data_IF_371540622446
#
_entry.id   IF_371540622446
#
_cell.length_a   1.000
_cell.length_b   1.000
_cell.length_c   1.000
_cell.angle_alpha   90.00
_cell.angle_beta   90.00
_cell.angle_gamma   90.00
#
_symmetry.space_group_name_H-M   'P 1'
#
loop_
_entity.id
_entity.type
_entity.pdbx_description
1 polymer ?
#
# COMPACT_ATOMS: atom_id res chain seq x y z
N UNK A 1 6.77 -19.28 4.97
CA UNK A 1 8.08 -18.52 5.19
C UNK A 1 7.73 -17.61 5.59
N UNK A 2 8.52 -17.34 7.60
CA UNK A 2 8.76 -16.32 8.16
C UNK A 2 9.39 -15.05 7.60
N UNK A 3 9.43 -14.34 6.81
CA UNK A 3 10.53 -12.93 6.41
C UNK A 3 10.67 -12.24 7.80
N UNK A 4 11.62 -12.42 8.02
CA UNK A 4 12.13 -10.80 9.30
C UNK A 4 11.70 -10.05 8.82
N UNK A 5 10.57 -9.36 9.18
CA UNK A 5 10.52 -7.28 8.42
C UNK A 5 11.37 -6.81 9.55
N UNK A 6 12.29 -5.57 9.05
CA UNK A 6 12.56 -4.91 9.32
C UNK A 6 11.72 -3.77 10.25
N UNK A 7 12.10 -3.50 11.02
CA UNK A 7 11.78 -2.47 12.29
C UNK A 7 11.32 -1.17 11.97
N UNK A 8 10.03 -1.02 11.42
CA UNK A 8 9.51 -0.11 10.31
C UNK A 8 8.26 0.52 10.90
N UNK A 9 8.17 1.81 11.66
CA UNK A 9 6.45 2.78 11.72
C UNK A 9 5.87 3.04 10.87
N UNK A 10 6.32 3.02 9.38
CA UNK A 10 5.35 3.03 8.28
C UNK A 10 5.56 2.04 7.50
N UNK A 11 4.23 1.19 6.96
CA UNK A 11 4.35 0.66 5.67
C UNK A 11 3.63 0.56 4.59
N UNK A 12 4.11 0.77 3.14
CA UNK A 12 2.86 0.80 2.08
C UNK A 12 3.13 -0.46 1.28
N UNK A 13 2.06 -0.75 1.09
CA UNK A 13 1.74 -1.97 0.39
C UNK A 13 1.47 -1.58 -1.00
N UNK A 14 1.97 -1.73 -1.83
CA UNK A 14 1.30 -1.83 -3.52
C UNK A 14 0.64 -2.82 -3.86
N UNK A 15 -0.16 -2.58 -4.44
CA UNK A 15 -1.02 -3.90 -4.99
C UNK A 15 -1.45 -5.20 -4.06
N UNK A 16 -2.28 -5.47 -4.14
CA UNK A 16 -2.87 -6.95 -3.41
C UNK A 16 -3.55 -7.60 -4.18
N UNK A 17 -2.94 -8.68 -5.01
CA UNK A 17 -3.38 -9.70 -5.12
C UNK A 17 -3.63 -11.49 -4.58
N UNK A 18 -4.26 -11.95 -4.49
CA UNK A 18 -3.67 -13.41 -4.15
C UNK A 18 -2.83 -13.46 -2.61
N UNK A 19 -3.26 -13.07 -1.39
CA UNK A 19 -2.61 -13.59 0.06
C UNK A 19 -3.65 -14.04 0.61
N UNK A 20 -3.05 -14.80 1.68
CA UNK A 20 -4.11 -15.17 2.67
C UNK A 20 -4.36 -13.44 3.80
N UNK A 21 -5.78 -13.45 3.94
CA UNK A 21 -6.31 -12.43 4.87
C UNK A 21 -5.26 -12.25 6.42
N UNK A 22 -5.05 -13.38 6.77
CA UNK A 22 -5.26 -14.05 7.95
C UNK A 22 -3.62 -14.16 8.31
N UNK A 23 -2.67 -14.22 7.48
CA UNK A 23 -1.08 -14.20 7.08
C UNK A 23 -0.89 -12.67 6.84
N UNK A 24 -1.76 -11.78 5.59
CA UNK A 24 -1.45 -10.52 6.12
C UNK A 24 -2.06 -9.63 7.55
N UNK A 25 -2.82 -9.74 8.30
CA UNK A 25 -3.25 -9.61 9.69
C UNK A 25 -2.11 -9.94 10.31
N UNK A 26 -1.61 -11.12 10.30
CA UNK A 26 -0.26 -11.52 11.28
C UNK A 26 0.80 -10.76 11.26
N UNK A 27 1.13 -10.49 9.44
CA UNK A 27 2.13 -9.35 9.05
C UNK A 27 2.06 -8.27 9.77
N UNK A 28 1.06 -7.53 9.70
CA UNK A 28 0.79 -6.16 10.36
C UNK A 28 0.96 -6.39 11.84
N UNK A 29 0.55 -7.25 12.20
CA UNK A 29 0.60 -7.35 13.82
C UNK A 29 1.69 -7.12 14.09
N UNK A 30 2.42 -8.04 13.47
CA UNK A 30 4.09 -8.02 13.78
C UNK A 30 4.79 -6.68 13.96
N UNK A 31 4.48 -5.66 12.63
CA UNK A 31 4.81 -4.33 12.05
C UNK A 31 4.33 -3.63 12.99
N UNK A 32 3.21 -3.38 13.29
CA UNK A 32 2.52 -2.23 13.80
C UNK A 32 2.48 -2.76 15.39
N UNK A 33 3.79 -3.42 16.25
CA UNK A 33 3.55 -3.92 17.81
C UNK A 33 4.27 -2.27 18.02
N UNK A 34 3.98 -1.73 19.55
CA UNK A 34 4.60 -0.43 20.20
C UNK A 34 6.33 -0.57 20.14
N UNK A 35 7.05 0.25 19.53
CA UNK A 35 8.11 0.42 19.68
C UNK A 35 8.98 1.24 21.12
N UNK A 36 9.50 0.75 21.70
CA UNK A 36 9.80 1.32 22.96
C UNK A 36 10.65 2.41 23.09
N UNK A 37 10.71 3.56 21.93
CA UNK A 37 11.24 4.73 21.81
C UNK A 37 10.19 5.85 21.72
N UNK A 38 8.80 5.17 21.59
CA UNK A 38 7.98 6.51 22.17
C UNK A 38 8.46 7.29 23.36
N UNK A 39 9.17 8.17 23.23
CA UNK A 39 9.42 9.37 24.42
C UNK A 39 8.25 8.96 25.40
N UNK A 40 8.12 8.54 26.49
CA UNK A 40 7.16 9.49 27.29
C UNK A 40 7.62 10.74 28.27
N UNK A 41 7.31 11.78 27.28
CA UNK A 41 6.76 12.93 27.66
C UNK A 41 5.43 12.69 28.48
N UNK A 42 5.87 13.65 29.94
CA UNK A 42 5.01 13.00 30.78
C UNK A 42 3.56 13.48 30.65
N UNK A 43 3.28 13.48 30.16
CA UNK A 43 1.91 13.27 29.61
C UNK A 43 1.67 11.65 29.07
N UNK A 44 0.32 11.50 30.05
CA UNK A 44 0.31 9.87 30.24
C UNK A 44 -0.57 9.29 28.71
N UNK A 45 0.31 9.71 27.60
CA UNK A 45 -0.91 9.14 26.53
C UNK A 45 0.87 8.82 25.86
N UNK A 46 1.44 7.42 26.02
CA UNK A 46 1.72 6.71 24.72
C UNK A 46 1.39 6.77 23.90
N UNK A 47 1.47 7.32 22.98
CA UNK A 47 1.06 7.44 21.39
C UNK A 47 1.86 6.76 20.31
N UNK A 48 1.57 5.46 20.25
CA UNK A 48 2.31 5.03 19.59
C UNK A 48 1.73 5.23 17.98
N UNK A 49 2.83 5.83 16.99
CA UNK A 49 2.53 6.39 15.84
C UNK A 49 3.09 5.01 14.83
N UNK A 50 2.17 3.95 14.14
CA UNK A 50 2.53 3.33 13.38
C UNK A 50 1.16 3.18 12.58
N UNK A 51 1.54 3.19 11.11
CA UNK A 51 1.00 3.61 9.88
C UNK A 51 0.43 2.39 8.89
N UNK A 52 -0.21 1.72 8.56
CA UNK A 52 -0.55 1.20 7.58
C UNK A 52 -0.90 1.65 6.35
N UNK A 53 -0.64 2.10 5.23
CA UNK A 53 -1.25 2.31 3.85
C UNK A 53 -1.40 1.01 3.02
N UNK A 54 -2.38 1.06 2.42
CA UNK A 54 -2.38 0.03 0.96
C UNK A 54 -2.89 1.08 -0.12
N UNK A 55 -2.14 0.85 -1.24
CA UNK A 55 -2.72 1.56 -2.29
C UNK A 55 -3.55 0.58 -3.19
N UNK A 56 -5.10 1.05 -3.79
CA UNK A 56 -5.84 0.32 -4.07
C UNK A 56 -6.47 1.18 -5.45
N UNK A 57 -6.61 -0.01 -7.09
CA UNK A 57 -6.40 0.74 -7.75
C UNK A 57 -7.82 1.21 -8.09
N UNK A 58 -8.36 2.14 -8.38
CA UNK A 58 -9.94 2.28 -8.67
C UNK A 58 -10.50 1.19 -9.70
N UNK A 59 -11.75 0.67 -9.99
CA UNK A 59 -12.29 -0.04 -11.16
C UNK A 59 -11.79 -1.08 -11.34
N UNK A 60 -11.17 -1.81 -10.66
CA UNK A 60 -10.34 -2.83 -10.20
C UNK A 60 -10.87 -4.27 -9.58
N UNK A 61 -10.58 -5.45 -9.76
CA UNK A 61 -11.02 -6.13 -8.26
C UNK A 61 -10.51 -6.02 -7.57
N UNK A 62 -9.16 -5.18 -7.03
CA UNK A 62 -8.79 -4.81 -5.97
C UNK A 62 -9.74 -4.00 -5.20
N UNK A 63 -10.68 -3.43 -5.40
CA UNK A 63 -11.61 -2.77 -4.94
C UNK A 63 -12.71 -3.44 -3.76
N UNK A 64 -12.58 -4.71 -4.39
CA UNK A 64 -13.21 -6.10 -3.87
C UNK A 64 -12.77 -6.59 -2.66
N UNK A 65 -11.86 -6.66 -2.78
CA UNK A 65 -10.49 -7.22 -2.05
C UNK A 65 -10.58 -6.13 -0.59
N UNK A 66 -10.43 -5.31 -0.78
CA UNK A 66 -10.41 -3.99 -0.43
C UNK A 66 -11.39 -3.55 0.61
N UNK A 67 -12.78 -3.62 -0.03
CA UNK A 67 -13.96 -3.44 1.07
C UNK A 67 -13.93 -4.63 2.02
N UNK A 68 -13.60 -6.30 1.69
CA UNK A 68 -13.15 -6.93 2.86
C UNK A 68 -11.97 -7.10 3.99
N UNK A 69 -11.36 -6.07 3.28
CA UNK A 69 -9.97 -6.17 4.49
C UNK A 69 -10.06 -4.78 5.21
N UNK A 70 -10.62 -4.01 5.00
CA UNK A 70 -11.63 -2.70 5.67
C UNK A 70 -12.57 -3.44 7.18
N UNK A 71 -13.39 -4.27 6.62
CA UNK A 71 -14.49 -5.25 7.32
C UNK A 71 -13.46 -5.94 8.85
N UNK A 72 -12.56 -6.72 8.42
CA UNK A 72 -11.18 -7.42 8.55
C UNK A 72 -10.61 -6.81 9.64
N UNK A 73 -10.17 -5.35 9.40
CA UNK A 73 -9.15 -5.05 10.22
C UNK A 73 -10.04 -3.91 11.28
N UNK A 74 -11.22 -3.76 10.95
CA UNK A 74 -11.98 -3.11 12.00
C UNK A 74 -12.50 -4.03 13.44
N UNK A 75 -12.83 -5.31 12.98
CA UNK A 75 -13.44 -6.49 13.59
C UNK A 75 -11.83 -7.39 14.77
N UNK A 76 -10.40 -6.47 14.15
CA UNK A 76 -9.61 -6.86 14.83
C UNK A 76 -9.11 -5.37 15.40
N UNK A 77 -9.71 -4.63 16.01
CA UNK A 77 -9.51 -3.47 16.89
C UNK A 77 -8.98 -2.11 16.02
N UNK A 78 -8.36 -2.42 14.65
CA UNK A 78 -7.59 -1.54 13.89
C UNK A 78 -8.61 -0.06 13.53
N UNK A 79 -7.94 0.90 13.63
CA UNK A 79 -8.59 2.18 13.12
C UNK A 79 -8.31 2.18 11.63
N UNK A 80 -9.02 2.53 10.88
CA UNK A 80 -9.06 2.40 9.37
C UNK A 80 -9.98 3.85 8.41
N UNK A 81 -9.04 4.25 7.82
CA UNK A 81 -9.57 5.11 6.79
C UNK A 81 -9.63 5.63 5.97
N UNK A 82 -10.66 5.42 4.99
CA UNK A 82 -10.47 5.40 3.15
C UNK A 82 -9.90 7.33 2.71
N UNK A 83 -8.79 7.10 2.30
CA UNK A 83 -8.34 8.67 1.87
C UNK A 83 -8.56 8.15 -0.15
N UNK A 84 -9.41 9.22 -0.30
CA UNK A 84 -9.80 9.54 -1.93
C UNK A 84 -8.99 11.16 -1.90
N UNK A 85 -9.07 11.74 -1.66
CA UNK A 85 -8.53 13.10 -1.95
C UNK A 85 -6.73 13.60 -1.72
N UNK A 86 -6.43 12.86 -1.47
CA UNK A 86 -4.85 12.16 -1.38
C UNK A 86 -4.39 12.81 -3.16
N UNK A 87 -5.37 11.75 -3.90
CA UNK A 87 -4.89 11.63 -5.47
C UNK A 87 -4.55 13.22 -5.90
N UNK A 88 -5.31 14.00 -6.07
CA UNK A 88 -6.07 15.51 -6.44
C UNK A 88 -4.85 16.40 -6.32
N UNK A 89 -4.31 16.05 -4.87
CA UNK A 89 -2.99 16.75 -4.36
C UNK A 89 -1.86 16.42 -4.51
N UNK A 90 -1.89 14.83 -4.76
CA UNK A 90 -0.84 14.06 -5.32
C UNK A 90 -0.35 14.66 -6.28
N UNK A 91 -1.38 14.89 -7.55
CA UNK A 91 -1.25 15.04 -8.78
C UNK A 91 -0.75 16.44 -9.29
N UNK A 92 -1.14 17.35 -8.38
CA UNK A 92 -0.68 18.88 -8.51
C UNK A 92 0.88 19.11 -7.88
N UNK A 93 0.97 18.18 -6.93
CA UNK A 93 2.48 18.22 -6.26
C UNK A 93 3.54 17.71 -7.17
N UNK A 94 2.66 16.71 -7.67
CA UNK A 94 3.77 15.76 -8.96
C UNK A 94 4.67 16.23 -9.85
N UNK A 95 3.49 17.62 -10.35
CA UNK A 95 4.01 18.66 -11.22
C UNK A 95 4.84 19.43 -10.95
N UNK A 96 4.94 20.23 -10.03
CA UNK A 96 5.45 20.95 -9.29
C UNK A 96 6.66 20.89 -8.76
N UNK A 97 6.75 19.45 -8.24
CA UNK A 97 7.93 19.23 -7.52
C UNK A 97 8.90 18.19 -8.56
N UNK A 98 8.31 17.62 -9.53
CA UNK A 98 8.80 16.85 -10.59
C UNK A 98 9.10 15.47 -10.63
N UNK A 99 8.08 14.80 -9.61
CA UNK A 99 7.49 13.59 -10.02
C UNK A 99 7.29 12.72 -10.86
N UNK A 100 7.49 11.29 -11.13
CA UNK A 100 7.62 10.11 -12.13
C UNK A 100 6.19 10.80 -12.58
N UNK A 101 5.79 10.38 -13.76
CA UNK A 101 4.22 9.91 -14.11
C UNK A 101 3.58 11.04 -13.97
N UNK A 102 3.74 12.29 -13.49
CA UNK A 102 3.24 13.58 -13.47
C UNK A 102 2.66 14.18 -15.00
N UNK A 103 3.10 13.37 -15.94
CA UNK A 103 2.34 14.25 -16.81
C UNK A 103 1.80 13.04 -18.16
N UNK A 104 0.48 13.15 -18.82
CA UNK A 104 -0.15 12.24 -19.50
C UNK A 104 1.07 11.50 -20.80
N UNK A 105 2.12 11.91 -21.16
CA UNK A 105 3.15 11.60 -21.84
C UNK A 105 3.78 10.32 -20.92
N UNK A 106 4.36 10.45 -20.10
CA UNK A 106 4.40 9.17 -19.09
C UNK A 106 3.91 8.12 -18.92
N UNK A 107 2.54 8.41 -18.98
CA UNK A 107 1.90 7.21 -18.97
C UNK A 107 1.74 6.45 -20.02
N UNK A 108 1.47 7.19 -20.80
CA UNK A 108 1.53 6.30 -22.37
C UNK A 108 2.92 5.79 -22.64
N UNK A 109 3.82 6.47 -22.28
CA UNK A 109 5.01 5.81 -22.54
C UNK A 109 5.31 4.49 -21.60
N UNK A 110 4.56 4.57 -20.11
CA UNK A 110 4.76 3.47 -19.27
C UNK A 110 3.92 2.13 -20.29
N UNK A 111 2.28 2.56 -20.48
CA UNK A 111 1.30 1.83 -21.29
C UNK A 111 2.12 1.03 -22.38
N UNK A 112 2.65 1.77 -23.06
CA UNK A 112 3.54 1.03 -24.40
C UNK A 112 4.38 0.20 -24.21
N UNK A 113 5.20 0.63 -22.61
CA UNK A 113 6.19 -0.70 -22.65
C UNK A 113 5.86 -1.31 -21.76
N UNK A 114 4.85 -1.42 -21.22
CA UNK A 114 3.68 -2.82 -20.48
C UNK A 114 3.08 -3.72 -21.36
N UNK A 115 2.21 -3.32 -22.73
CA UNK A 115 1.79 -4.01 -23.90
C UNK A 115 3.03 -4.39 -24.57
N UNK A 116 4.45 -4.32 -24.63
CA UNK A 116 5.42 -4.51 -25.17
C UNK A 116 6.21 -6.24 -24.17
N UNK A 117 6.00 -5.64 -23.04
CA UNK A 117 6.82 -6.70 -22.07
C UNK A 117 5.89 -7.82 -22.15
N UNK A 118 4.41 -7.78 -21.95
CA UNK A 118 3.46 -8.56 -22.37
C UNK A 118 3.21 -9.85 -23.54
N UNK A 119 3.71 -8.88 -24.63
CA UNK A 119 3.76 -9.32 -25.82
C UNK A 119 5.14 -10.61 -25.92
N UNK A 120 6.52 -10.74 -24.99
CA UNK A 120 7.04 -11.25 -25.28
C UNK A 120 7.57 -12.09 -23.93
N UNK A 121 6.98 -11.68 -22.74
CA UNK A 121 6.32 -12.96 -22.17
C UNK A 121 5.08 -14.17 -22.49
N UNK A 122 4.50 -13.59 -23.60
CA UNK A 122 3.72 -15.03 -24.05
C UNK A 122 4.29 -15.30 -24.74
N UNK A 123 5.36 -14.78 -25.77
CA UNK A 123 5.82 -15.81 -26.68
C UNK A 123 6.90 -16.89 -26.48
N UNK A 124 7.40 -16.07 -25.27
CA UNK A 124 8.06 -17.42 -24.33
C UNK A 124 8.05 -18.70 -23.36
N UNK A 125 6.44 -17.97 -23.11
CA UNK A 125 5.53 -19.29 -22.94
C UNK A 125 5.04 -20.38 -23.75
N UNK A 126 5.72 -20.12 -24.97
CA UNK A 126 4.58 -20.80 -26.37
C UNK A 126 5.79 -21.57 -27.15
N UNK A 127 7.36 -20.92 -27.16
CA UNK A 127 8.39 -21.57 -27.43
C UNK A 127 9.31 -22.67 -26.55
#
# INVERSE_FOLDING_TARGET
TSIDLPEANIVIQVSSHFGSRRQEAQRLGRILRPKSYTQTDGSNRSSFNAFFYTLVSNDTQEMFYSARRQQYLIDQGYTFKILTTLCDRADAEAKVQGYKYATPEDDRKLLRTLLNSDSEMEKDQRS
#
